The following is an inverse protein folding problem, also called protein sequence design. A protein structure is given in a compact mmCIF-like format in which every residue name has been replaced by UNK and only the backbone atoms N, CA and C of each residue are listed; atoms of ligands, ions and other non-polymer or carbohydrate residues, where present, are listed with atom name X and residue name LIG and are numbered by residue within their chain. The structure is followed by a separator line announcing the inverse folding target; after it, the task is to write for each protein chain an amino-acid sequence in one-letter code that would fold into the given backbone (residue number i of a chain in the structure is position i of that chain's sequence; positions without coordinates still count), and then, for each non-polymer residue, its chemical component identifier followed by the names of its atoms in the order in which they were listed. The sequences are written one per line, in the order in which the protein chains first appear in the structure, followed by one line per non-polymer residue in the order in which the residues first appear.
data_IF_518343626637
#
_entry.id   IF_518343626637
#
_cell.length_a   1.000
_cell.length_b   1.000
_cell.length_c   1.000
_cell.angle_alpha   90.00
_cell.angle_beta   90.00
_cell.angle_gamma   90.00
#
_symmetry.space_group_name_H-M   'P 1'
#
loop_
_entity.id
_entity.type
_entity.pdbx_description
1 polymer ?
#
# COMPACT_ATOMS: atom_id res chain seq x y z
N UNK A 1 -61.39 59.83 33.33
CA UNK A 1 -60.00 59.72 32.73
C UNK A 1 -59.32 59.09 33.26
N UNK A 2 -57.80 58.64 32.32
CA UNK A 2 -57.56 57.32 32.87
C UNK A 2 -57.13 55.71 32.69
N UNK A 3 -57.36 55.66 31.53
CA UNK A 3 -57.13 54.13 31.15
C UNK A 3 -55.57 54.08 30.18
N UNK A 4 -54.98 54.88 31.11
CA UNK A 4 -53.44 55.03 29.86
C UNK A 4 -52.17 54.33 30.61
N UNK A 5 -51.99 53.65 31.71
CA UNK A 5 -51.19 53.28 32.32
C UNK A 5 -50.19 51.53 32.26
N UNK A 6 -51.83 50.70 31.88
CA UNK A 6 -51.38 48.83 31.76
C UNK A 6 -50.86 49.22 30.79
N UNK A 7 -51.72 49.57 29.34
CA UNK A 7 -51.27 48.83 28.19
C UNK A 7 -49.53 48.97 27.88
N UNK A 8 -49.06 50.01 28.55
CA UNK A 8 -47.12 50.20 27.55
C UNK A 8 -46.17 49.23 28.32
N UNK A 9 -46.79 48.78 29.95
CA UNK A 9 -45.81 47.73 30.90
C UNK A 9 -46.06 46.53 30.27
N UNK A 10 -47.40 45.88 29.64
CA UNK A 10 -47.36 44.68 28.97
C UNK A 10 -46.39 44.68 27.86
N UNK A 11 -46.60 45.70 26.82
CA UNK A 11 -46.09 45.77 25.51
C UNK A 11 -44.16 45.49 25.30
N UNK A 12 -43.72 46.03 26.99
CA UNK A 12 -42.25 46.39 26.88
C UNK A 12 -41.92 44.69 27.78
N UNK A 13 -42.53 44.38 28.29
CA UNK A 13 -42.51 42.52 28.84
C UNK A 13 -42.49 41.70 27.89
N UNK A 14 -43.21 41.55 27.01
CA UNK A 14 -43.34 41.02 25.19
C UNK A 14 -42.75 41.26 24.47
N UNK A 15 -42.47 42.76 24.18
CA UNK A 15 -40.95 42.63 23.90
C UNK A 15 -39.43 42.32 24.40
N UNK A 16 -39.52 42.36 25.28
CA UNK A 16 -38.32 41.65 26.33
C UNK A 16 -38.50 40.03 25.61
N UNK A 17 -39.72 39.46 25.92
CA UNK A 17 -39.65 38.35 25.39
C UNK A 17 -39.39 37.55 23.72
N UNK A 18 -39.72 38.32 23.06
CA UNK A 18 -39.20 37.96 21.78
C UNK A 18 -38.21 38.62 21.33
N UNK A 19 -37.46 39.65 21.96
CA UNK A 19 -36.04 39.78 21.80
C UNK A 19 -35.42 38.58 22.75
N UNK A 20 -35.35 38.22 23.89
CA UNK A 20 -34.50 36.87 24.48
C UNK A 20 -35.06 35.26 23.62
N UNK A 21 -36.11 35.41 22.98
CA UNK A 21 -36.20 34.36 22.12
C UNK A 21 -35.07 34.56 20.80
N UNK A 22 -35.15 35.68 20.05
CA UNK A 22 -34.14 35.94 19.11
C UNK A 22 -32.99 35.56 19.27
N UNK A 23 -32.70 36.18 20.66
CA UNK A 23 -31.08 35.74 21.09
C UNK A 23 -31.03 34.45 21.36
N UNK A 24 -32.18 33.84 21.69
CA UNK A 24 -31.95 32.59 22.25
C UNK A 24 -31.96 31.39 20.63
N UNK A 25 -32.52 31.89 19.46
CA UNK A 25 -32.34 31.57 18.73
C UNK A 25 -31.02 31.54 17.83
N UNK A 26 -30.60 32.93 17.66
CA UNK A 26 -28.99 33.27 17.71
C UNK A 26 -28.34 32.78 18.12
N UNK A 27 -28.28 31.88 19.29
CA UNK A 27 -27.20 31.72 19.82
C UNK A 27 -26.97 29.82 19.69
N UNK A 28 -28.38 29.38 19.35
CA UNK A 28 -28.92 28.42 18.36
C UNK A 28 -28.30 28.09 17.12
N UNK A 29 -28.32 28.98 16.51
CA UNK A 29 -27.99 28.92 15.39
C UNK A 29 -26.38 29.22 15.21
N UNK A 30 -25.78 29.90 15.87
CA UNK A 30 -24.58 29.89 15.97
C UNK A 30 -23.52 28.49 16.90
N UNK A 31 -24.04 27.45 17.33
CA UNK A 31 -23.81 26.67 17.83
C UNK A 31 -24.00 25.91 16.76
N UNK A 32 -24.86 25.67 15.90
CA UNK A 32 -25.16 24.82 14.96
C UNK A 32 -24.18 24.76 13.93
N UNK A 33 -23.76 26.08 13.17
CA UNK A 33 -22.60 26.97 12.60
C UNK A 33 -21.32 26.47 12.89
N UNK A 34 -21.14 26.45 14.06
CA UNK A 34 -20.07 26.29 14.77
C UNK A 34 -19.93 25.07 14.46
N UNK A 35 -20.29 23.76 14.89
CA UNK A 35 -20.50 22.56 14.79
C UNK A 35 -20.52 21.75 13.24
N UNK A 36 -20.97 22.64 12.33
CA UNK A 36 -20.78 22.01 11.22
C UNK A 36 -19.44 22.60 10.64
N UNK A 37 -18.95 23.75 11.19
CA UNK A 37 -18.02 24.24 10.84
C UNK A 37 -16.49 23.25 10.92
N UNK A 38 -16.67 22.89 12.19
CA UNK A 38 -15.89 21.71 13.23
C UNK A 38 -15.61 20.66 12.12
N UNK A 39 -16.84 20.29 12.04
CA UNK A 39 -17.38 18.70 11.17
C UNK A 39 -16.66 19.30 9.93
N UNK A 40 -16.41 19.77 8.76
CA UNK A 40 -15.92 20.40 8.14
C UNK A 40 -14.45 20.58 8.04
N UNK A 41 -14.07 21.06 8.95
CA UNK A 41 -12.53 21.20 9.88
C UNK A 41 -11.58 19.81 9.59
N UNK A 42 -12.73 18.73 10.36
CA UNK A 42 -12.43 17.37 10.57
C UNK A 42 -12.07 16.97 9.36
N UNK A 43 -13.07 16.54 8.64
CA UNK A 43 -13.13 16.58 7.17
C UNK A 43 -12.03 16.84 6.08
N UNK A 44 -11.89 18.30 6.39
CA UNK A 44 -10.76 18.76 5.60
C UNK A 44 -9.26 18.00 6.08
N UNK A 45 -8.85 18.00 7.42
CA UNK A 45 -8.10 17.22 8.03
C UNK A 45 -8.13 15.73 7.29
N UNK A 46 -9.08 14.93 7.59
CA UNK A 46 -8.85 13.65 6.96
C UNK A 46 -8.96 12.91 5.61
N UNK A 47 -9.10 14.08 4.52
CA UNK A 47 -8.82 14.20 3.32
C UNK A 47 -7.56 14.25 3.02
N UNK A 48 -6.79 15.56 3.60
CA UNK A 48 -5.37 15.77 3.74
C UNK A 48 -4.81 14.71 3.83
N UNK A 49 -4.73 14.17 4.90
CA UNK A 49 -4.00 12.79 5.32
C UNK A 49 -4.57 11.66 4.56
N UNK A 50 -5.36 11.07 4.03
CA UNK A 50 -6.24 10.48 3.08
C UNK A 50 -5.14 10.47 1.48
N UNK A 51 -4.82 11.70 1.48
CA UNK A 51 -4.20 12.07 -0.20
C UNK A 51 -2.89 12.01 0.50
N UNK A 52 -2.43 12.28 1.83
CA UNK A 52 -0.69 11.86 1.63
C UNK A 52 -0.25 10.43 2.15
N UNK A 53 -1.28 9.32 2.47
CA UNK A 53 -0.97 8.45 2.25
C UNK A 53 -0.97 7.30 0.72
N UNK A 54 -1.99 8.33 0.06
CA UNK A 54 -2.37 7.69 -1.36
C UNK A 54 -1.22 7.71 -1.87
N UNK A 55 -0.51 9.12 -1.65
CA UNK A 55 1.04 9.53 -2.60
C UNK A 55 1.66 8.60 -1.87
N UNK A 56 1.78 8.17 -1.16
CA UNK A 56 3.10 7.13 -0.17
C UNK A 56 2.71 5.77 -1.32
N UNK A 57 1.23 5.64 -0.91
CA UNK A 57 1.09 4.48 -1.26
C UNK A 57 1.42 3.78 -2.99
N UNK A 58 1.32 5.05 -3.54
CA UNK A 58 1.78 5.23 -5.59
C UNK A 58 3.11 5.04 -5.55
N UNK A 59 3.96 5.99 -4.64
CA UNK A 59 5.55 6.11 -4.26
C UNK A 59 6.33 4.90 -4.28
N UNK A 60 5.81 3.53 -3.35
CA UNK A 60 5.80 2.23 -3.12
C UNK A 60 5.78 1.73 -4.38
N UNK A 61 4.27 1.49 -4.67
CA UNK A 61 3.94 0.87 -6.11
C UNK A 61 4.74 1.11 -7.21
N UNK A 62 5.52 1.95 -7.38
CA UNK A 62 5.86 2.88 -8.21
C UNK A 62 7.50 2.37 -8.12
N UNK A 63 7.70 2.45 -7.18
CA UNK A 63 9.16 1.89 -6.91
C UNK A 63 9.23 0.33 -7.10
N UNK A 64 8.37 -0.27 -6.28
CA UNK A 64 8.26 -2.11 -6.46
C UNK A 64 7.98 -2.19 -8.26
N UNK A 65 7.39 -1.52 -8.97
CA UNK A 65 7.00 -2.13 -10.34
C UNK A 65 8.82 -1.87 -11.07
N UNK A 66 9.17 -0.40 -10.76
CA UNK A 66 10.32 -0.09 -11.47
C UNK A 66 11.44 -1.47 -11.20
N UNK A 67 11.52 -1.69 -9.66
CA UNK A 67 12.57 -2.50 -9.50
C UNK A 67 12.16 -4.07 -10.31
N UNK A 68 11.55 -4.36 -10.13
CA UNK A 68 10.64 -5.48 -10.82
C UNK A 68 11.08 -5.65 -12.33
N UNK A 69 11.07 -4.44 -12.78
CA UNK A 69 11.33 -4.32 -14.50
C UNK A 69 12.69 -4.57 -14.82
N UNK A 70 13.68 -3.75 -13.83
CA UNK A 70 14.98 -4.14 -14.01
C UNK A 70 15.43 -5.14 -13.57
N UNK A 71 15.10 -5.64 -12.81
CA UNK A 71 15.57 -7.38 -12.32
C UNK A 71 14.84 -8.14 -13.46
N UNK A 72 13.98 -8.27 -14.35
CA UNK A 72 13.67 -8.67 -15.40
C UNK A 72 14.40 -8.53 -16.48
N UNK A 73 14.75 -7.26 -16.70
CA UNK A 73 15.99 -7.07 -18.10
C UNK A 73 17.38 -7.04 -17.06
N UNK A 74 17.63 -7.56 -16.07
CA UNK A 74 18.75 -7.96 -15.63
C UNK A 74 18.63 -9.72 -15.78
N UNK A 75 17.76 -10.28 -15.71
CA UNK A 75 17.46 -11.63 -16.20
C UNK A 75 17.70 -11.84 -17.61
N UNK A 76 16.73 -11.23 -18.35
CA UNK A 76 16.83 -11.75 -19.79
C UNK A 76 18.13 -10.84 -20.22
N UNK A 77 18.96 -9.73 -19.92
CA UNK A 77 20.38 -9.71 -20.55
C UNK A 77 21.57 -10.99 -19.96
N UNK A 78 21.34 -11.14 -18.81
CA UNK A 78 22.18 -12.43 -18.02
C UNK A 78 22.01 -13.83 -19.25
N UNK A 79 20.86 -14.14 -20.04
CA UNK A 79 20.38 -15.09 -20.27
C UNK A 79 20.46 -15.19 -21.85
N UNK A 80 20.33 -13.82 -22.66
CA UNK A 80 20.51 -13.78 -23.81
C UNK A 80 22.04 -13.27 -23.89
N UNK A 81 22.65 -13.04 -23.06
CA UNK A 81 24.51 -13.00 -22.82
C UNK A 81 24.65 -11.55 -24.09
N UNK A 82 23.63 -10.39 -24.21
CA UNK A 82 23.71 -9.35 -24.57
C UNK A 82 23.27 -8.48 -23.82
N UNK A 83 23.80 -7.93 -23.38
CA UNK A 83 23.68 -6.88 -22.15
C UNK A 83 23.23 -5.79 -22.84
N UNK A 84 21.97 -4.62 -23.16
CA UNK A 84 21.67 -3.40 -23.72
C UNK A 84 22.32 -2.48 -22.38
N UNK A 85 23.86 -2.15 -22.20
CA UNK A 85 24.08 -1.65 -21.25
C UNK A 85 23.84 -0.22 -20.92
N UNK A 86 23.16 0.43 -22.28
CA UNK A 86 22.33 1.45 -21.82
C UNK A 86 21.65 1.93 -21.83
N UNK A 87 20.13 0.63 -22.18
CA UNK A 87 19.55 0.86 -21.00
C UNK A 87 19.01 -0.27 -19.93
N UNK A 88 20.56 -1.21 -19.52
CA UNK A 88 19.99 -1.43 -18.20
C UNK A 88 20.92 -0.36 -17.10
N UNK A 89 21.76 0.96 -17.72
CA UNK A 89 22.12 1.72 -16.52
C UNK A 89 20.92 2.75 -16.29
N UNK A 90 20.48 3.27 -17.35
CA UNK A 90 18.39 3.86 -17.37
C UNK A 90 17.73 3.27 -16.22
N UNK A 91 17.57 2.14 -16.24
CA UNK A 91 16.71 1.22 -15.76
C UNK A 91 17.52 1.70 -14.39
N UNK A 92 18.82 1.18 -13.77
CA UNK A 92 19.44 1.25 -13.08
C UNK A 92 18.75 2.66 -12.06
N UNK A 93 19.20 3.92 -13.00
CA UNK A 93 19.25 5.15 -12.22
C UNK A 93 17.43 5.27 -11.69
N UNK A 94 16.46 5.36 -12.84
CA UNK A 94 15.31 5.48 -12.67
C UNK A 94 14.44 4.70 -11.28
N UNK A 95 15.38 3.32 -10.89
CA UNK A 95 15.12 2.79 -9.66
C UNK A 95 15.99 3.40 -8.49
N UNK A 96 17.17 3.78 -8.82
CA UNK A 96 17.83 4.51 -7.45
C UNK A 96 17.17 5.60 -7.14
N UNK A 97 16.79 6.59 -8.09
CA UNK A 97 16.37 7.92 -8.22
C UNK A 97 14.55 7.91 -7.37
N UNK A 98 13.94 6.95 -8.11
CA UNK A 98 12.55 6.31 -7.15
C UNK A 98 12.76 5.99 -5.88
N UNK A 99 13.69 5.32 -5.94
CA UNK A 99 14.04 4.50 -4.44
C UNK A 99 14.38 6.10 -3.18
N UNK A 100 15.08 6.80 -3.57
CA UNK A 100 15.66 8.34 -2.98
C UNK A 100 14.39 8.86 -2.41
N UNK A 101 13.49 9.19 -4.02
CA UNK A 101 12.35 9.63 -3.25
C UNK A 101 11.52 8.97 -2.42
N UNK A 102 11.48 7.47 -2.22
CA UNK A 102 10.57 6.89 -1.46
C UNK A 102 11.31 7.32 0.01
N UNK A 103 12.42 7.02 0.31
CA UNK A 103 12.89 7.55 1.36
C UNK A 103 12.98 8.92 1.93
N UNK A 104 13.45 9.91 1.04
CA UNK A 104 13.13 11.36 1.34
C UNK A 104 11.41 11.81 1.83
N UNK A 105 10.49 11.40 1.26
CA UNK A 105 8.97 11.41 1.09
C UNK A 105 8.92 10.94 2.96
N UNK A 106 9.52 9.51 3.10
CA UNK A 106 9.23 8.80 4.80
C UNK A 106 10.59 9.66 5.62
N UNK A 107 11.41 10.53 5.28
CA UNK A 107 11.96 10.79 6.48
C UNK A 107 11.32 12.12 7.64
N UNK A 108 11.80 11.65 8.69
CA UNK A 108 11.17 12.61 9.70
C UNK A 108 9.79 11.85 9.96
N UNK A 109 9.32 10.83 9.18
CA UNK A 109 8.28 10.57 9.93
C UNK A 109 8.19 8.86 11.01
N UNK A 110 8.65 9.32 12.16
CA UNK A 110 8.65 8.41 13.54
C UNK A 110 7.46 7.74 13.59
N UNK A 111 6.45 6.79 12.92
CA UNK A 111 5.90 5.88 12.84
C UNK A 111 6.45 5.11 13.48
N UNK A 112 6.22 4.47 14.43
CA UNK A 112 7.60 3.46 14.74
C UNK A 112 7.75 2.01 13.79
N UNK A 113 6.41 1.83 13.38
CA UNK A 113 6.32 0.41 12.47
C UNK A 113 6.54 0.76 11.29
N UNK A 114 6.03 2.03 10.98
CA UNK A 114 6.52 1.97 9.60
C UNK A 114 7.89 2.28 9.23
N UNK A 115 8.93 3.07 10.31
CA UNK A 115 9.86 3.22 10.55
C UNK A 115 10.82 2.00 10.23
N UNK A 116 10.82 0.76 10.98
CA UNK A 116 10.85 -0.19 11.14
C UNK A 116 11.30 -1.17 9.41
N UNK A 117 10.05 -1.21 8.98
CA UNK A 117 9.54 -1.54 7.50
C UNK A 117 10.30 -0.81 6.79
N UNK A 118 10.68 0.57 6.77
CA UNK A 118 11.85 1.17 5.77
C UNK A 118 13.06 1.02 5.56
N UNK A 119 12.87 0.71 7.01
CA UNK A 119 14.39 0.29 7.15
C UNK A 119 14.93 -1.32 6.99
N UNK A 120 13.94 -2.28 6.80
CA UNK A 120 14.06 -3.57 6.02
C UNK A 120 14.12 -3.22 4.92
N UNK A 121 13.26 -2.42 3.70
CA UNK A 121 13.11 -2.09 2.21
C UNK A 121 14.59 -1.76 2.32
N UNK A 122 15.14 -0.83 3.03
CA UNK A 122 16.66 -0.22 2.89
C UNK A 122 17.78 -1.24 2.30
N UNK A 123 17.35 -2.41 4.04
CA UNK A 123 18.45 -3.06 3.65
C UNK A 123 18.33 -4.07 2.60
N UNK A 124 17.00 -4.49 1.85
CA UNK A 124 16.75 -5.38 1.01
C UNK A 124 17.24 -4.80 -0.45
N UNK A 125 17.04 -3.35 -0.66
CA UNK A 125 17.81 -3.04 -1.59
C UNK A 125 19.11 -2.64 -1.75
N UNK A 126 19.95 -2.40 -0.54
CA UNK A 126 21.01 -2.34 -0.55
C UNK A 126 21.57 -3.72 -1.29
N UNK A 127 20.95 -4.69 -0.21
CA UNK A 127 21.32 -6.20 -0.96
C UNK A 127 21.37 -6.20 -2.79
N UNK A 128 20.14 -6.08 -3.31
CA UNK A 128 19.97 -5.70 -4.50
C UNK A 128 20.81 -5.28 -5.22
N UNK A 129 20.93 -3.62 -4.88
CA UNK A 129 22.17 -3.38 -5.42
C UNK A 129 23.87 -3.68 -5.48
N UNK A 130 23.93 -4.58 -4.68
CA UNK A 130 24.95 -5.25 -5.22
C UNK A 130 25.03 -6.43 -5.59
N UNK A 131 23.77 -7.43 -5.92
CA UNK A 131 23.35 -8.49 -7.00
C UNK A 131 23.73 -7.82 -7.95
N UNK A 132 22.94 -7.04 -8.22
CA UNK A 132 22.63 -5.90 -9.83
C UNK A 132 24.20 -5.77 -10.36
N UNK A 133 25.69 -5.24 -9.22
CA UNK A 133 26.56 -4.97 -9.56
C UNK A 133 27.30 -6.70 -9.83
N UNK A 134 27.18 -7.75 -9.09
CA UNK A 134 27.70 -8.55 -9.50
C UNK A 134 27.10 -9.34 -10.79
N UNK A 135 25.65 -9.09 -10.90
CA UNK A 135 25.00 -9.44 -12.27
C UNK A 135 25.60 -8.79 -13.68
N UNK A 136 25.99 -7.77 -13.39
CA UNK A 136 26.58 -7.29 -14.66
C UNK A 136 27.98 -7.41 -14.56
N UNK A 137 28.89 -7.79 -13.86
CA UNK A 137 30.21 -8.35 -14.15
C UNK A 137 30.19 -10.16 -14.86
N UNK A 138 29.36 -10.53 -13.93
CA UNK A 138 28.77 -12.20 -14.69
C UNK A 138 28.61 -12.27 -16.01
N UNK A 139 27.96 -11.07 -16.86
CA UNK A 139 27.36 -10.78 -18.10
C UNK A 139 28.87 -10.13 -18.79
N UNK A 140 29.70 -9.63 -18.34
CA UNK A 140 30.45 -9.55 -19.08
C UNK A 140 32.22 -10.46 -18.82
N UNK A 141 31.74 -11.68 -18.10
CA UNK A 141 32.61 -12.68 -17.76
C UNK A 141 32.44 -13.82 -18.30
N UNK A 142 32.89 -15.30 -17.85
CA UNK A 142 33.12 -16.72 -18.08
C UNK A 142 31.89 -17.37 -17.67
N UNK A 143 31.04 -18.41 -18.52
CA UNK A 143 29.45 -18.48 -18.39
C UNK A 143 29.37 -18.72 -17.28
N UNK A 144 30.17 -19.45 -16.25
CA UNK A 144 30.38 -20.70 -15.19
C UNK A 144 29.61 -20.44 -14.42
N UNK A 145 28.92 -19.21 -13.89
CA UNK A 145 27.98 -19.14 -12.23
C UNK A 145 26.86 -18.34 -12.88
N UNK A 146 26.60 -18.29 -13.90
CA UNK A 146 25.57 -17.43 -14.30
C UNK A 146 24.14 -18.03 -13.96
N UNK A 147 23.70 -19.42 -14.34
CA UNK A 147 22.61 -20.24 -13.29
C UNK A 147 22.71 -19.57 -11.61
N UNK A 148 23.46 -19.57 -10.88
CA UNK A 148 23.38 -19.42 -9.87
C UNK A 148 23.47 -17.77 -9.54
N UNK A 149 23.94 -16.96 -10.09
CA UNK A 149 23.71 -15.54 -10.29
C UNK A 149 21.91 -15.35 -10.93
N UNK A 150 21.55 -16.05 -11.69
CA UNK A 150 20.17 -15.63 -12.27
C UNK A 150 19.44 -16.38 -10.76
N UNK A 151 19.53 -17.13 -9.97
CA UNK A 151 18.73 -17.79 -8.60
C UNK A 151 18.60 -16.39 -7.65
N UNK A 152 20.60 -16.20 -7.37
CA UNK A 152 20.18 -15.28 -6.45
C UNK A 152 19.64 -13.71 -7.04
N UNK A 153 19.28 -13.03 -8.17
CA UNK A 153 18.33 -12.21 -8.95
C UNK A 153 17.20 -12.56 -8.25
N UNK A 154 16.76 -13.32 -8.63
CA UNK A 154 15.42 -13.63 -8.20
C UNK A 154 14.93 -13.45 -6.99
N UNK A 155 15.94 -14.45 -5.80
CA UNK A 155 15.52 -13.86 -4.58
C UNK A 155 15.68 -12.65 -3.78
N UNK A 156 16.97 -12.37 -3.93
CA UNK A 156 16.96 -10.72 -4.01
C UNK A 156 16.18 -9.68 -4.49
N UNK A 157 14.80 -9.64 -5.75
CA UNK A 157 13.59 -9.47 -6.24
C UNK A 157 12.81 -9.85 -5.48
N UNK A 158 12.53 -10.92 -5.07
CA UNK A 158 11.43 -11.30 -4.30
C UNK A 158 11.92 -10.68 -2.94
N UNK A 159 12.80 -10.68 -1.92
CA UNK A 159 13.21 -10.10 -0.80
C UNK A 159 12.64 -8.43 -0.98
N UNK A 160 12.89 -7.69 -1.80
CA UNK A 160 12.31 -6.35 -1.98
C UNK A 160 11.24 -6.19 -2.42
N UNK A 161 10.40 -7.34 -3.26
CA UNK A 161 9.05 -7.09 -3.60
C UNK A 161 8.43 -7.42 -2.43
N UNK A 162 8.96 -8.36 -1.59
CA UNK A 162 8.31 -8.03 -0.32
C UNK A 162 8.10 -7.46 0.96
N UNK A 163 9.23 -6.85 1.16
CA UNK A 163 9.52 -5.59 1.74
C UNK A 163 8.56 -4.53 1.25
N UNK A 164 8.37 -4.53 0.65
CA UNK A 164 7.62 -2.97 -0.55
C UNK A 164 6.02 -3.09 -0.29
N UNK A 165 6.00 -4.59 -0.23
CA UNK A 165 4.25 -5.02 -0.05
C UNK A 165 4.20 -5.06 1.49
N UNK A 166 5.27 -5.33 2.41
CA UNK A 166 4.74 -5.17 3.73
C UNK A 166 4.74 -3.60 4.24
N UNK A 167 5.66 -2.69 3.29
CA UNK A 167 5.50 -1.24 3.53
C UNK A 167 3.80 -0.97 2.87
N UNK A 168 3.32 -1.16 2.09
CA UNK A 168 1.98 -1.05 1.55
C UNK A 168 0.99 -1.33 2.29
N UNK A 169 1.09 -2.85 2.87
CA UNK A 169 -0.23 -2.83 3.42
C UNK A 169 -0.22 -2.42 4.77
N UNK A 170 0.75 -1.78 5.11
CA UNK A 170 0.54 -0.69 6.61
C UNK A 170 -0.22 0.46 5.60
N UNK A 171 0.12 0.95 4.70
CA UNK A 171 0.28 1.95 4.45
C UNK A 171 -1.86 2.12 4.09
N UNK A 172 -2.33 0.89 3.31
CA UNK A 172 -3.43 0.71 3.30
C UNK A 172 -4.19 0.28 4.70
N UNK A 173 -3.63 -0.53 5.33
CA UNK A 173 -4.32 -0.15 7.00
C UNK A 173 -4.40 1.27 7.66
N UNK A 174 -3.32 1.70 7.12
CA UNK A 174 -3.85 3.36 7.61
C UNK A 174 -5.28 4.30 6.98
N UNK A 175 -4.72 4.09 5.57
CA UNK A 175 -6.08 4.56 4.73
C UNK A 175 -7.64 3.61 5.31
N UNK A 176 -8.02 2.60 5.31
CA UNK A 176 -8.73 1.69 5.67
C UNK A 176 -9.29 2.38 7.45
N UNK A 177 -8.01 2.52 8.51
CA UNK A 177 -8.47 3.28 9.97
C UNK A 177 -9.46 4.47 9.72
N UNK A 178 -9.36 5.59 8.56
CA UNK A 178 -10.02 6.29 8.66
C UNK A 178 -11.63 6.14 8.57
N UNK A 179 -12.00 5.44 8.41
CA UNK A 179 -13.72 4.90 8.63
C UNK A 179 -14.40 5.18 7.81
N UNK A 180 -14.49 5.68 6.66
CA UNK A 180 -14.96 5.80 5.38
C UNK A 180 -14.68 4.26 4.72
N UNK A 181 -15.98 3.56 4.84
CA UNK A 181 -16.05 2.22 4.00
C UNK A 181 -15.88 2.04 2.70
N UNK A 182 -16.35 3.29 2.01
CA UNK A 182 -15.70 3.18 0.55
C UNK A 182 -14.60 3.23 -0.13
N UNK A 183 -13.89 4.33 0.67
CA UNK A 183 -11.93 4.30 0.85
C UNK A 183 -11.46 3.59 1.18
N UNK A 184 -12.12 2.65 2.52
CA UNK A 184 -11.62 1.78 2.74
C UNK A 184 -11.38 0.44 2.12
N UNK A 185 -12.36 -0.07 1.09
CA UNK A 185 -12.81 -0.79 0.32
C UNK A 185 -11.61 -0.53 -1.25
N UNK A 186 -12.02 1.16 -1.53
CA UNK A 186 -10.97 0.92 -2.66
C UNK A 186 -9.64 0.74 -2.72
N UNK A 187 -8.81 0.97 -1.25
CA UNK A 187 -7.50 0.65 -0.69
C UNK A 187 -7.46 -0.60 -1.03
N UNK A 188 -8.54 -1.41 -0.27
CA UNK A 188 -7.97 -2.98 -0.05
C UNK A 188 -8.18 -3.38 -1.71
N UNK A 189 -9.00 -3.11 -2.57
CA UNK A 189 -9.10 -3.51 -4.11
C UNK A 189 -7.83 -3.39 -4.86
N UNK A 190 -7.48 -1.94 -4.47
CA UNK A 190 -5.88 -1.73 -4.85
C UNK A 190 -4.91 -2.13 -4.70
N UNK A 191 -4.50 -3.01 -3.18
CA UNK A 191 -3.86 -3.69 -2.78
C UNK A 191 -3.84 -5.42 -3.50
N UNK A 192 -5.05 -5.83 -3.49
CA UNK A 192 -5.15 -7.35 -3.94
C UNK A 192 -4.71 -7.13 -5.34
N UNK A 193 -5.01 -6.24 -6.23
CA UNK A 193 -4.81 -6.06 -7.75
C UNK A 193 -3.30 -5.90 -7.64
N UNK A 194 -2.84 -5.15 -6.85
CA UNK A 194 -1.15 -5.04 -6.87
C UNK A 194 -0.32 -6.76 -6.29
N UNK A 195 -1.12 -7.10 -5.69
CA UNK A 195 -0.77 -8.16 -4.85
C UNK A 195 -0.53 -9.28 -5.95
N UNK A 196 -1.98 -9.70 -6.68
CA UNK A 196 -2.15 -10.03 -7.95
C UNK A 196 -1.20 -10.15 -8.96
N UNK A 197 -0.68 -8.93 -9.13
CA UNK A 197 0.14 -8.47 -10.22
C UNK A 197 1.98 -9.10 -10.07
N UNK A 198 1.93 -8.93 -9.04
CA UNK A 198 3.16 -9.34 -7.96
C UNK A 198 3.01 -11.19 -8.47
N UNK A 199 1.99 -11.68 -7.27
CA UNK A 199 2.42 -13.04 -8.12
C UNK A 199 2.42 -13.33 -9.70
N UNK A 200 1.87 -13.19 -9.85
CA UNK A 200 1.31 -13.30 -11.49
C UNK A 200 2.81 -13.48 -12.09
N UNK A 201 3.26 -12.38 -11.99
CA UNK A 201 5.03 -11.96 -12.65
C UNK A 201 6.11 -13.01 -12.24
N UNK A 202 6.19 -12.59 -10.85
CA UNK A 202 7.06 -13.87 -9.80
C UNK A 202 7.13 -15.02 -10.58
N UNK A 203 5.58 -15.66 -10.51
CA UNK A 203 5.26 -16.99 -11.27
C UNK A 203 5.82 -16.78 -12.60
N UNK A 204 5.63 -16.22 -13.91
CA UNK A 204 6.08 -16.08 -14.67
C UNK A 204 7.98 -15.80 -14.93
N UNK A 205 8.15 -15.20 -14.32
CA UNK A 205 9.60 -15.48 -13.90
C UNK A 205 10.52 -16.69 -13.29
N UNK A 206 9.47 -17.30 -12.48
CA UNK A 206 10.10 -18.39 -12.09
C UNK A 206 10.07 -19.83 -13.31
N UNK A 207 9.07 -19.70 -14.11
CA UNK A 207 8.62 -20.35 -15.01
C UNK A 207 9.83 -20.41 -16.18
N UNK A 208 10.33 -18.83 -16.39
CA UNK A 208 11.55 -18.92 -17.59
C UNK A 208 12.93 -19.30 -16.59
N UNK A 209 12.45 -19.00 -15.73
CA UNK A 209 14.26 -19.42 -14.58
C UNK A 209 14.03 -20.89 -14.99
N UNK A 210 12.91 -21.91 -14.89
CA UNK A 210 12.88 -23.20 -14.93
C UNK A 210 12.66 -23.76 -16.00
N UNK A 211 12.40 -23.11 -16.95
CA UNK A 211 13.26 -23.48 -18.61
C UNK A 211 14.50 -23.55 -18.76
N UNK A 212 15.15 -22.65 -18.03
CA UNK A 212 16.46 -22.18 -18.75
C UNK A 212 17.70 -23.10 -17.33
N UNK A 213 17.28 -23.67 -16.08
CA UNK A 213 18.30 -24.20 -15.53
C UNK A 213 17.10 -25.50 -15.59
N UNK A 214 18.07 -26.51 -16.14
CA UNK A 214 18.27 -27.99 -16.34
C UNK A 214 17.83 -28.86 -14.73
N UNK A 215 17.40 -28.03 -13.53
CA UNK A 215 16.69 -29.01 -12.57
C UNK A 215 15.67 -27.77 -11.99
N UNK A 216 15.42 -28.17 -10.87
CA UNK A 216 14.32 -27.31 -9.85
C UNK A 216 14.81 -26.42 -9.29
N UNK A 217 13.96 -25.35 -8.80
CA UNK A 217 14.71 -24.26 -8.15
C UNK A 217 14.22 -24.54 -6.99
N UNK A 218 15.40 -24.20 -5.70
CA UNK A 218 15.61 -24.55 -4.38
C UNK A 218 13.92 -24.92 -4.00
N UNK A 219 13.52 -25.86 -3.26
CA UNK A 219 12.77 -26.27 -2.72
C UNK A 219 11.68 -25.38 -1.90
N UNK A 220 11.99 -24.40 -1.02
CA UNK A 220 11.82 -23.01 -0.41
C UNK A 220 11.29 -22.43 -1.37
N UNK A 221 11.48 -21.82 -2.74
CA UNK A 221 11.25 -21.36 -3.51
C UNK A 221 9.99 -21.75 -4.50
N UNK A 222 10.13 -23.03 -4.83
CA UNK A 222 8.88 -23.52 -5.40
C UNK A 222 7.50 -23.92 -4.46
N UNK A 223 8.39 -24.09 -3.28
CA UNK A 223 6.56 -24.13 -2.17
C UNK A 223 5.94 -22.93 -2.17
N UNK A 224 6.79 -21.63 -2.19
CA UNK A 224 6.60 -20.03 -2.40
C UNK A 224 5.64 -20.25 -3.04
N UNK A 225 6.28 -20.31 -4.52
CA UNK A 225 5.69 -20.31 -5.95
C UNK A 225 4.00 -20.42 -6.00
N UNK A 226 4.27 -22.18 -5.92
CA UNK A 226 2.85 -23.06 -5.56
C UNK A 226 1.99 -21.93 -4.37
N UNK A 227 2.00 -21.86 -3.51
CA UNK A 227 1.36 -20.70 -2.42
C UNK A 227 1.14 -19.19 -3.34
N UNK A 228 2.22 -18.78 -3.61
CA UNK A 228 2.12 -17.60 -4.73
C UNK A 228 0.45 -17.71 -5.67
N UNK A 229 0.83 -18.49 -6.16
CA UNK A 229 -0.44 -19.21 -7.22
C UNK A 229 -1.45 -19.47 -6.99
N UNK A 230 -1.02 -20.36 -5.71
CA UNK A 230 -2.24 -20.68 -5.44
C UNK A 230 -3.17 -19.18 -4.46
N UNK A 231 -3.21 -18.38 -4.11
CA UNK A 231 -3.14 -17.49 -3.33
C UNK A 231 -3.46 -16.06 -4.44
N UNK A 232 -2.76 -16.29 -5.88
CA UNK A 232 -3.22 -15.47 -6.60
C UNK A 232 -4.82 -16.02 -7.24
N UNK A 233 -4.58 -17.17 -7.58
CA UNK A 233 -6.00 -18.06 -7.88
C UNK A 233 -7.19 -17.69 -7.15
N UNK A 234 -6.87 -17.72 -5.72
CA UNK A 234 -8.09 -17.42 -5.07
C UNK A 234 -8.02 -16.04 -5.07
N UNK A 235 -7.50 -14.91 -5.31
CA UNK A 235 -7.78 -13.67 -5.43
C UNK A 235 -8.41 -13.47 -6.58
N UNK A 236 -8.05 -14.27 -7.72
CA UNK A 236 -8.93 -14.09 -9.28
C UNK A 236 -10.36 -14.74 -9.05
N UNK A 237 -10.31 -15.64 -8.47
CA UNK A 237 -11.62 -16.22 -7.98
C UNK A 237 -12.50 -15.90 -7.03
N UNK A 238 -12.47 -14.70 -5.84
CA UNK A 238 -12.78 -13.74 -4.82
C UNK A 238 -13.15 -12.76 -6.11
N UNK A 239 -12.53 -12.45 -7.10
CA UNK A 239 -12.84 -10.94 -7.75
C UNK A 239 -13.70 -11.33 -8.73
N UNK A 240 -13.95 -12.79 -9.50
CA UNK A 240 -14.59 -13.19 -10.44
C UNK A 240 -16.23 -13.24 -9.95
N UNK A 241 -16.13 -13.77 -8.78
CA UNK A 241 -17.51 -14.64 -8.24
C UNK A 241 -18.37 -13.43 -7.40
N UNK A 242 -17.76 -11.95 -7.50
CA UNK A 242 -18.43 -10.62 -6.67
C UNK A 242 -18.46 -10.62 -5.44
N UNK A 243 -17.38 -12.04 -4.54
CA UNK A 243 -17.40 -11.55 -3.68
C UNK A 243 -16.84 -10.08 -2.58
N UNK A 244 -18.05 -10.18 -2.08
CA UNK A 244 -18.15 -8.22 -2.03
C UNK A 244 -16.19 -8.81 -0.95
N UNK A 245 -15.72 -7.70 -1.00
CA UNK A 245 -14.12 -7.86 -0.05
C UNK A 245 -14.26 -7.59 1.21
N UNK A 246 -15.26 -7.72 2.16
CA UNK A 246 -15.59 -8.68 3.63
C UNK A 246 -15.34 -9.43 3.96
N UNK A 247 -15.44 -10.54 3.19
CA UNK A 247 -15.30 -12.00 3.16
C UNK A 247 -13.76 -12.25 3.19
N UNK A 248 -12.97 -12.15 2.27
CA UNK A 248 -11.53 -11.99 1.92
C UNK A 248 -11.19 -11.50 3.58
N UNK A 249 -11.59 -9.88 3.80
CA UNK A 249 -11.02 -9.52 5.22
C UNK A 249 -11.03 -9.79 6.42
N UNK A 250 -11.98 -10.94 6.39
CA UNK A 250 -11.53 -11.97 7.96
C UNK A 250 -10.75 -13.14 8.13
N UNK A 251 -9.96 -13.50 6.84
CA UNK A 251 -8.63 -14.36 6.97
C UNK A 251 -7.97 -13.76 6.90
N UNK A 252 -7.45 -12.59 6.75
CA UNK A 252 -6.33 -11.33 6.51
C UNK A 252 -5.99 -10.97 8.11
N UNK A 253 -7.37 -10.01 8.76
CA UNK A 253 -7.23 -10.07 10.38
C UNK A 253 -6.56 -11.31 11.41
N UNK A 254 -6.53 -12.36 10.98
CA UNK A 254 -5.70 -13.81 11.94
C UNK A 254 -4.04 -13.27 11.66
N UNK A 255 -3.34 -12.39 12.47
CA UNK A 255 -1.96 -12.87 12.24
C UNK A 255 -1.85 -14.24 13.13
N UNK A 256 -0.50 -14.46 12.05
CA UNK A 256 0.26 -16.01 12.21
C UNK A 256 0.75 -16.38 13.48
N UNK A 257 -0.19 -16.28 14.79
CA UNK A 257 -0.34 -16.59 16.15
C UNK A 257 -1.58 -17.10 16.91
N UNK A 258 -2.09 -18.25 16.88
CA UNK A 258 -2.82 -19.04 17.11
C UNK A 258 -3.49 -20.14 16.43
N UNK A 259 -3.74 -21.05 17.00
CA UNK A 259 -4.48 -22.36 15.94
C UNK A 259 -6.05 -21.73 16.23
N UNK A 260 -6.40 -21.68 14.90
CA UNK A 260 -8.29 -21.57 15.52
C UNK A 260 -8.54 -22.84 15.63
N UNK A 261 -9.29 -22.92 16.78
CA UNK A 261 -9.65 -24.35 16.85
C UNK A 261 -10.66 -23.83 17.46
N UNK A 262 -11.67 -24.49 16.30
CA UNK A 262 -13.39 -24.28 16.61
C UNK A 262 -13.81 -23.19 16.27
N UNK A 263 -14.32 -22.96 15.01
CA UNK A 263 -15.61 -23.71 14.15
C UNK A 263 -15.68 -23.62 13.22
N UNK A 264 -16.58 -24.35 12.54
CA UNK A 264 -16.19 -25.02 11.40
C UNK A 264 -16.54 -24.05 9.89
N UNK A 265 -15.77 -23.55 8.99
CA UNK A 265 -15.72 -23.72 8.18
C UNK A 265 -15.16 -24.42 6.90
N UNK A 266 -16.08 -25.44 5.74
CA UNK A 266 -15.83 -25.77 5.07
C UNK A 266 -15.15 -24.64 3.96
N UNK A 267 -14.28 -24.50 3.79
CA UNK A 267 -14.27 -23.69 1.82
C UNK A 267 -12.55 -24.50 1.57
#
# INVERSE_FOLDING_TARGET
MQLSGHSRSQAVVIGRSVLAIVLLLGLLQAGVVAALQFSAWRAYQLAESLVRLNQDAYGVRNFANLQAKESGLLMEALLAKRPDEAALSQMARQVDESFLTLVTTWYGRDEGHAAERLASLRQSVRQFQLLRVAARREMRGDAADREVQLAKLYEGTRDVQQQAQLLLDAVVASMAASGESRISNLAWLRQDAATLTYWLRSSAQALVLRSELKGRLDRRTEESLARGLSAGMLLLGACSLGWTASAIRRCRSASPISPCRRTGCNC
#
